data_IF_267326119175
#
_entry.id   IF_267326119175
#
_cell.length_a   1.000
_cell.length_b   1.000
_cell.length_c   1.000
_cell.angle_alpha   90.00
_cell.angle_beta   90.00
_cell.angle_gamma   90.00
#
_symmetry.space_group_name_H-M   'P 1'
#
loop_
_entity.id
_entity.type
_entity.pdbx_description
1 polymer ?
#
# COMPACT_ATOMS: atom_id res chain seq x y z
N UNK A 1 3.23 24.42 -3.79
CA UNK A 1 3.68 25.88 -3.44
C UNK A 1 3.16 26.49 -2.23
N UNK A 2 1.76 26.67 -1.73
CA UNK A 2 1.12 26.65 -0.55
C UNK A 2 2.12 26.41 0.70
N UNK A 3 2.11 24.53 0.86
CA UNK A 3 2.59 24.03 1.69
C UNK A 3 4.48 24.06 1.94
N UNK A 4 5.20 24.05 0.64
CA UNK A 4 7.00 24.42 0.92
C UNK A 4 7.01 25.98 1.38
N UNK A 5 6.25 26.90 1.05
CA UNK A 5 6.04 28.50 1.79
C UNK A 5 5.54 28.68 3.04
N UNK A 6 5.23 27.46 3.64
CA UNK A 6 4.58 27.43 5.29
C UNK A 6 5.06 28.19 6.60
N UNK A 7 6.68 27.85 6.04
CA UNK A 7 7.51 28.27 7.12
C UNK A 7 8.56 29.67 7.16
N UNK A 8 8.03 30.01 5.75
CA UNK A 8 8.41 31.44 6.06
C UNK A 8 7.83 32.78 6.32
N UNK A 9 8.39 33.75 6.57
CA UNK A 9 7.54 34.55 7.27
C UNK A 9 7.83 35.88 5.85
N UNK A 10 6.26 36.02 5.66
CA UNK A 10 6.05 37.44 4.63
C UNK A 10 5.56 38.50 5.08
N UNK A 11 6.00 39.60 4.74
CA UNK A 11 5.61 41.03 4.86
C UNK A 11 4.57 41.25 4.83
N UNK A 12 4.01 40.68 4.01
CA UNK A 12 2.27 40.81 4.19
C UNK A 12 1.30 39.36 3.09
N UNK A 13 0.26 39.31 2.50
CA UNK A 13 -0.23 38.28 2.28
C UNK A 13 -0.20 39.11 0.69
N UNK A 14 -0.28 39.65 0.12
CA UNK A 14 -0.03 39.55 -1.03
C UNK A 14 1.61 39.41 -1.65
N UNK A 15 2.19 39.54 -0.59
CA UNK A 15 4.58 39.17 -1.10
C UNK A 15 3.99 37.22 -0.70
N UNK A 16 3.46 36.78 0.05
CA UNK A 16 3.17 35.56 0.09
C UNK A 16 2.28 35.12 -1.65
N UNK A 17 1.37 35.71 -1.73
CA UNK A 17 0.74 35.29 -2.87
C UNK A 17 1.49 35.41 -4.39
N UNK A 18 2.84 36.54 -4.13
CA UNK A 18 3.03 36.70 -5.32
C UNK A 18 4.32 35.61 -5.58
N UNK A 19 4.79 35.51 -4.26
CA UNK A 19 6.04 34.26 -4.51
C UNK A 19 5.20 33.01 -4.62
N UNK A 20 4.03 32.56 -3.62
CA UNK A 20 3.50 31.52 -4.41
C UNK A 20 3.10 30.92 -5.93
N UNK A 21 2.66 32.47 -6.36
CA UNK A 21 2.72 31.97 -8.01
C UNK A 21 3.80 32.03 -8.84
N UNK A 22 4.94 32.79 -8.28
CA UNK A 22 6.36 32.36 -9.08
C UNK A 22 6.85 30.96 -9.13
N UNK A 23 6.54 30.41 -8.08
CA UNK A 23 6.86 29.25 -7.68
C UNK A 23 5.93 27.89 -8.44
N UNK A 24 4.45 29.03 -8.80
CA UNK A 24 3.92 27.59 -9.40
C UNK A 24 4.11 28.00 -10.82
N UNK A 25 4.29 28.83 -11.45
CA UNK A 25 4.51 29.26 -12.95
C UNK A 25 5.80 28.37 -13.22
N UNK A 26 7.43 28.44 -12.41
CA UNK A 26 8.11 28.20 -12.54
C UNK A 26 8.22 26.85 -11.99
N UNK A 27 7.30 26.47 -11.47
CA UNK A 27 6.79 24.20 -11.38
C UNK A 27 6.28 23.70 -12.98
N UNK A 28 4.99 24.59 -13.16
CA UNK A 28 4.58 24.32 -14.36
C UNK A 28 5.46 24.59 -15.76
N UNK A 29 6.07 25.17 -15.61
CA UNK A 29 7.24 25.68 -16.72
C UNK A 29 8.03 24.66 -17.16
N UNK A 30 8.27 23.52 -16.31
CA UNK A 30 9.37 22.24 -15.89
C UNK A 30 8.44 20.51 -16.16
N UNK A 31 6.91 20.99 -16.09
CA UNK A 31 6.11 19.78 -15.77
C UNK A 31 5.50 19.81 -16.70
N UNK A 32 5.25 18.48 -17.34
CA UNK A 32 4.25 18.24 -18.63
C UNK A 32 2.70 17.92 -17.57
N UNK A 33 1.78 18.51 -18.81
CA UNK A 33 0.45 18.98 -18.47
C UNK A 33 -0.05 17.27 -18.82
N UNK A 34 -0.82 16.84 -17.81
CA UNK A 34 -0.81 15.44 -18.07
C UNK A 34 -2.68 15.72 -18.04
N UNK A 35 -3.84 17.10 -18.11
CA UNK A 35 -4.66 17.31 -18.30
C UNK A 35 -4.88 17.36 -19.31
N UNK A 36 -5.76 16.49 -20.13
CA UNK A 36 -6.02 16.50 -21.84
C UNK A 36 -6.58 18.16 -21.99
N UNK A 37 -6.18 18.69 -23.50
CA UNK A 37 -6.72 20.19 -23.80
C UNK A 37 -8.20 20.04 -23.88
N UNK A 38 -9.45 21.22 -23.57
CA UNK A 38 -10.59 21.23 -24.37
C UNK A 38 -10.83 20.92 -25.65
N UNK A 39 -11.41 19.80 -25.68
CA UNK A 39 -11.43 19.79 -27.16
C UNK A 39 -12.39 20.26 -28.07
N UNK A 40 -13.21 21.27 -27.03
CA UNK A 40 -14.64 22.16 -27.71
C UNK A 40 -14.17 23.40 -26.58
N UNK A 41 -14.42 24.85 -26.93
CA UNK A 41 -14.49 25.67 -26.45
C UNK A 41 -15.68 26.37 -25.70
N UNK A 42 -15.97 26.14 -24.22
CA UNK A 42 -17.00 26.25 -23.19
C UNK A 42 -17.24 27.91 -24.03
N UNK A 43 -18.96 27.85 -24.54
CA UNK A 43 -19.40 29.37 -24.60
C UNK A 43 -19.27 30.19 -23.70
N UNK A 44 -18.94 31.61 -23.97
CA UNK A 44 -18.70 32.68 -22.43
C UNK A 44 -19.56 32.65 -21.27
N UNK A 45 -20.37 32.57 -21.37
CA UNK A 45 -21.67 32.23 -20.23
C UNK A 45 -21.26 30.74 -19.75
N UNK A 46 -20.42 30.21 -20.03
CA UNK A 46 -19.82 28.67 -18.99
C UNK A 46 -18.70 28.56 -18.69
N UNK A 47 -18.10 30.04 -19.08
CA UNK A 47 -16.44 30.10 -18.33
C UNK A 47 -16.92 31.20 -17.08
N UNK A 48 -15.75 30.89 -16.29
CA UNK A 48 -15.33 30.90 -15.06
C UNK A 48 -14.68 32.51 -15.23
N UNK A 49 -14.26 33.83 -14.10
CA UNK A 49 -13.87 34.79 -14.23
C UNK A 49 -12.83 34.54 -14.19
N UNK A 50 -11.97 33.30 -14.12
CA UNK A 50 -10.55 33.04 -14.67
C UNK A 50 -10.49 32.38 -15.92
N UNK A 51 -11.54 32.45 -16.23
CA UNK A 51 -11.38 31.94 -17.98
C UNK A 51 -11.66 30.41 -18.32
N UNK A 52 -11.57 29.85 -17.03
CA UNK A 52 -11.68 28.54 -17.08
C UNK A 52 -13.16 27.82 -17.54
N UNK A 53 -13.57 26.28 -18.03
CA UNK A 53 -14.96 25.82 -17.90
C UNK A 53 -15.62 25.41 -16.47
N UNK A 54 -17.05 26.02 -16.48
CA UNK A 54 -17.87 25.54 -15.38
C UNK A 54 -18.20 24.01 -15.43
N UNK A 55 -17.61 23.46 -16.56
CA UNK A 55 -17.57 21.86 -16.67
C UNK A 55 -16.75 21.41 -16.39
N UNK A 56 -15.42 21.89 -16.11
CA UNK A 56 -14.31 21.45 -15.75
C UNK A 56 -13.95 21.55 -13.72
N UNK A 57 -13.53 20.84 -13.35
CA UNK A 57 -13.49 20.95 -11.30
C UNK A 57 -12.61 21.84 -11.59
N UNK A 58 -12.74 22.77 -10.28
CA UNK A 58 -12.07 23.85 -10.48
C UNK A 58 -10.62 23.09 -10.14
N UNK A 59 -9.17 23.60 -10.23
CA UNK A 59 -8.00 23.15 -10.20
C UNK A 59 -7.65 21.41 -10.40
N UNK A 60 -8.25 21.25 -11.54
CA UNK A 60 -8.50 19.77 -11.90
C UNK A 60 -7.40 19.84 -13.10
N UNK A 61 -7.00 20.62 -13.05
CA UNK A 61 -5.20 20.64 -14.10
C UNK A 61 -4.10 19.99 -13.23
N UNK A 62 -3.67 18.74 -14.01
CA UNK A 62 -2.42 17.70 -13.65
C UNK A 62 -1.45 17.86 -13.74
N UNK A 63 -0.13 17.74 -13.74
CA UNK A 63 0.94 18.16 -13.93
C UNK A 63 2.28 17.09 -13.35
N UNK A 64 2.52 15.99 -13.79
CA UNK A 64 4.02 15.33 -13.83
C UNK A 64 5.29 16.28 -14.03
N UNK A 65 6.34 14.90 -13.37
CA UNK A 65 7.80 15.30 -14.29
C UNK A 65 8.15 14.23 -15.16
N UNK A 66 9.03 15.41 -16.23
CA UNK A 66 9.38 13.81 -17.74
C UNK A 66 10.66 12.50 -16.73
N UNK A 67 10.76 13.25 -15.41
CA UNK A 67 11.65 12.36 -14.54
C UNK A 67 10.90 11.30 -13.40
N UNK A 68 9.58 11.83 -13.33
CA UNK A 68 8.71 10.65 -12.76
C UNK A 68 8.22 9.83 -13.52
N UNK A 69 7.39 10.21 -15.13
CA UNK A 69 7.17 9.36 -15.76
C UNK A 69 7.81 8.59 -16.14
N UNK A 70 9.03 9.06 -16.19
CA UNK A 70 10.06 7.96 -17.17
C UNK A 70 10.56 6.97 -16.08
N UNK A 71 10.51 7.06 -14.62
CA UNK A 71 10.67 6.05 -13.55
C UNK A 71 9.01 4.95 -14.07
N UNK A 72 8.22 5.61 -13.76
CA UNK A 72 7.09 4.67 -13.89
C UNK A 72 7.19 3.70 -15.20
N UNK A 73 7.34 4.54 -16.85
CA UNK A 73 7.73 3.38 -17.84
C UNK A 73 8.65 2.47 -17.71
N UNK A 74 9.88 2.81 -16.72
CA UNK A 74 11.11 1.75 -16.10
C UNK A 74 10.10 0.96 -15.28
N UNK A 75 9.79 0.85 -14.26
CA UNK A 75 8.76 -0.01 -13.68
C UNK A 75 7.92 -0.76 -14.39
N UNK A 76 7.16 -0.06 -15.26
CA UNK A 76 6.63 -1.54 -15.90
C UNK A 76 7.23 -2.49 -16.76
N UNK A 77 8.14 -1.63 -17.47
CA UNK A 77 8.99 -2.73 -18.51
C UNK A 77 9.63 -3.43 -17.61
N UNK A 78 10.19 -3.47 -16.41
CA UNK A 78 10.60 -4.15 -15.33
C UNK A 78 9.76 -5.10 -15.03
N UNK A 79 8.70 -4.60 -14.71
CA UNK A 79 7.36 -5.13 -14.29
C UNK A 79 6.87 -6.56 -15.48
N UNK A 80 6.80 -6.45 -16.84
CA UNK A 80 6.51 -6.75 -17.71
C UNK A 80 8.05 -8.07 -17.85
N UNK A 81 8.80 -8.20 -17.90
CA UNK A 81 10.27 -8.60 -18.07
C UNK A 81 10.47 -10.24 -17.38
N UNK A 82 10.33 -10.72 -17.87
CA UNK A 82 10.83 -12.48 -17.66
C UNK A 82 11.80 -13.25 -17.38
N UNK A 83 12.76 -12.41 -16.98
CA UNK A 83 13.97 -12.92 -16.72
C UNK A 83 14.55 -13.43 -15.40
N UNK A 84 13.53 -13.12 -14.53
CA UNK A 84 14.06 -13.07 -13.20
C UNK A 84 13.97 -14.72 -12.61
N UNK A 85 14.86 -14.60 -11.53
CA UNK A 85 15.03 -16.00 -10.95
C UNK A 85 13.92 -16.66 -10.49
N UNK A 86 13.79 -18.27 -10.48
CA UNK A 86 12.61 -18.66 -10.19
C UNK A 86 12.33 -19.54 -8.75
N UNK A 87 11.56 -20.34 -8.44
CA UNK A 87 11.34 -21.53 -7.51
C UNK A 87 11.07 -22.61 -8.46
N UNK A 88 11.30 -23.87 -8.48
CA UNK A 88 10.89 -25.16 -9.21
C UNK A 88 9.57 -25.59 -8.79
N UNK A 89 8.70 -25.94 -9.18
CA UNK A 89 7.23 -25.98 -8.94
C UNK A 89 6.98 -27.23 -7.76
N UNK A 90 8.01 -28.11 -7.86
CA UNK A 90 7.76 -29.18 -6.72
C UNK A 90 8.73 -28.86 -5.72
N UNK A 91 9.12 -27.09 -5.72
CA UNK A 91 9.48 -26.62 -4.04
C UNK A 91 8.63 -26.33 -3.82
N UNK A 92 7.79 -25.50 -4.65
CA UNK A 92 6.33 -25.18 -4.17
C UNK A 92 4.94 -25.72 -3.33
N UNK A 93 5.07 -26.83 -4.44
CA UNK A 93 4.40 -27.80 -3.48
C UNK A 93 4.72 -28.57 -2.28
N UNK A 94 5.65 -28.29 -2.41
CA UNK A 94 6.17 -29.27 -1.06
C UNK A 94 6.19 -28.47 0.37
N UNK A 95 6.47 -26.72 0.32
CA UNK A 95 6.16 -26.26 0.70
C UNK A 95 4.65 -25.80 1.26
N UNK A 96 4.10 -26.02 0.03
CA UNK A 96 2.92 -25.64 0.60
C UNK A 96 1.85 -26.61 1.56
N UNK A 97 2.03 -27.94 1.22
CA UNK A 97 1.61 -29.03 1.32
C UNK A 97 2.01 -29.40 2.96
N UNK A 98 2.94 -28.17 3.48
CA UNK A 98 3.51 -28.53 5.01
C UNK A 98 3.10 -27.46 6.11
N UNK A 99 2.98 -27.95 6.89
CA UNK A 99 2.46 -26.98 8.43
C UNK A 99 3.86 -26.30 8.36
N UNK A 100 4.19 -24.99 8.88
CA UNK A 100 4.73 -24.46 9.86
C UNK A 100 5.47 -24.71 10.67
N UNK A 101 6.39 -24.11 11.43
CA UNK A 101 7.10 -24.60 12.74
C UNK A 101 5.97 -24.33 13.51
N UNK A 102 4.93 -23.70 13.40
CA UNK A 102 3.77 -23.33 14.29
C UNK A 102 2.83 -24.60 13.96
N UNK A 103 2.77 -25.25 13.22
CA UNK A 103 1.75 -26.30 12.35
C UNK A 103 0.33 -25.37 11.41
N UNK A 104 1.21 -24.49 11.40
CA UNK A 104 -0.03 -23.92 10.51
C UNK A 104 0.51 -24.02 9.32
N UNK A 105 -0.64 -23.86 8.34
CA UNK A 105 -1.02 -24.48 6.89
C UNK A 105 -1.42 -23.20 6.30
N UNK A 106 -0.88 -23.40 5.10
CA UNK A 106 -1.47 -21.53 3.91
C UNK A 106 -2.72 -21.95 3.51
N UNK A 107 -3.69 -20.97 3.97
CA UNK A 107 -4.69 -20.76 3.15
C UNK A 107 -4.56 -21.06 1.39
N UNK A 108 -5.82 -21.52 0.58
CA UNK A 108 -5.73 -21.77 -0.83
C UNK A 108 -5.38 -20.25 -1.31
N UNK A 109 -5.79 -19.18 -1.14
CA UNK A 109 -5.25 -17.82 -1.79
C UNK A 109 -3.57 -17.20 -1.19
N UNK A 110 -3.45 -17.80 -0.12
CA UNK A 110 -1.97 -17.88 -0.22
C UNK A 110 -0.69 -18.38 -0.65
N UNK A 111 -1.30 -20.00 -1.00
CA UNK A 111 -0.54 -20.65 -1.70
C UNK A 111 -0.47 -20.77 -3.21
N UNK A 112 -1.76 -20.12 -3.31
CA UNK A 112 -1.82 -19.81 -5.12
C UNK A 112 -0.44 -17.97 -5.33
N UNK A 113 -1.29 -17.36 -4.54
CA UNK A 113 -0.06 -16.13 -4.22
C UNK A 113 1.56 -16.61 -4.40
N UNK A 114 1.98 -17.16 -3.48
CA UNK A 114 3.12 -17.92 -3.52
C UNK A 114 3.60 -18.59 -4.77
N UNK A 115 2.66 -19.60 -5.21
CA UNK A 115 2.88 -20.39 -6.34
C UNK A 115 3.29 -19.39 -7.68
N UNK A 116 2.43 -18.23 -7.95
CA UNK A 116 1.95 -17.42 -8.82
C UNK A 116 3.81 -16.27 -8.71
N UNK A 117 3.74 -16.04 -7.40
CA UNK A 117 5.33 -15.10 -7.68
C UNK A 117 6.62 -16.32 -7.56
N UNK A 118 6.08 -17.38 -7.36
CA UNK A 118 7.37 -18.22 -7.37
C UNK A 118 8.18 -18.63 -8.53
N UNK A 119 7.02 -18.70 -9.36
CA UNK A 119 6.88 -19.21 -10.76
C UNK A 119 7.23 -18.27 -12.05
N UNK A 120 6.59 -17.57 -12.00
CA UNK A 120 6.40 -16.43 -12.98
C UNK A 120 7.68 -16.06 -13.78
N UNK A 121 8.93 -15.96 -13.22
CA UNK A 121 10.02 -15.49 -13.95
C UNK A 121 9.77 -14.15 -13.81
N UNK A 122 9.11 -12.91 -13.59
CA UNK A 122 9.09 -11.87 -13.58
C UNK A 122 10.19 -10.92 -12.83
N UNK A 123 10.73 -10.22 -13.34
CA UNK A 123 11.48 -9.10 -12.43
C UNK A 123 10.83 -8.40 -11.32
N UNK A 124 9.74 -7.72 -11.23
CA UNK A 124 8.57 -6.73 -10.11
C UNK A 124 7.64 -8.13 -10.19
N UNK A 125 7.43 -8.47 -9.29
CA UNK A 125 6.08 -8.93 -8.78
C UNK A 125 5.65 -8.26 -7.71
N UNK A 126 3.85 -8.54 -7.97
CA UNK A 126 3.68 -7.25 -7.26
C UNK A 126 2.43 -8.35 -5.67
N UNK A 127 2.44 -8.31 -4.56
CA UNK A 127 1.93 -8.94 -3.60
C UNK A 127 0.49 -8.07 -3.02
N UNK A 128 -0.73 -8.08 -3.27
CA UNK A 128 -1.73 -7.34 -2.37
C UNK A 128 -2.20 -8.70 -1.46
N UNK A 129 -2.34 -7.34 -0.45
CA UNK A 129 -3.29 -7.65 0.87
C UNK A 129 -3.84 -6.79 1.76
N UNK A 130 -4.85 -6.74 2.33
CA UNK A 130 -5.50 -6.13 3.64
C UNK A 130 -4.31 -6.47 4.70
N UNK A 131 -4.77 -5.62 5.48
CA UNK A 131 -3.95 -5.77 6.74
C UNK A 131 -4.80 -6.98 7.40
N UNK A 132 -3.89 -8.02 8.19
CA UNK A 132 -4.46 -9.25 8.66
C UNK A 132 -4.80 -10.37 8.09
N UNK A 133 -4.99 -10.26 6.71
CA UNK A 133 -4.72 -11.21 5.62
C UNK A 133 -4.11 -12.44 5.48
N UNK A 134 -2.94 -12.30 6.18
CA UNK A 134 -2.02 -13.19 6.70
C UNK A 134 -0.57 -13.09 5.63
N UNK A 135 -0.69 -12.08 5.10
CA UNK A 135 0.73 -11.75 4.39
C UNK A 135 2.26 -11.99 4.99
N UNK A 136 2.68 -12.06 6.03
CA UNK A 136 3.46 -12.33 7.20
C UNK A 136 3.79 -14.08 6.68
N UNK A 137 2.75 -14.68 6.39
CA UNK A 137 2.63 -15.82 6.55
C UNK A 137 2.78 -16.63 5.31
N UNK A 138 2.78 -15.86 4.17
CA UNK A 138 2.65 -16.53 2.68
C UNK A 138 4.04 -15.90 2.52
N UNK A 139 4.46 -14.60 2.78
CA UNK A 139 6.02 -14.24 2.89
C UNK A 139 6.98 -15.22 3.53
N UNK A 140 6.83 -15.87 4.61
CA UNK A 140 7.32 -16.89 5.65
C UNK A 140 7.82 -17.88 4.55
N UNK A 141 6.53 -18.76 3.61
CA UNK A 141 6.38 -19.41 3.47
C UNK A 141 7.35 -19.47 2.31
N UNK A 142 7.16 -18.30 1.60
CA UNK A 142 7.61 -17.65 0.51
C UNK A 142 9.57 -17.86 0.38
N UNK A 143 10.13 -17.12 1.48
CA UNK A 143 10.96 -17.31 1.76
C UNK A 143 11.61 -18.61 1.86
N UNK A 144 10.92 -19.61 2.59
CA UNK A 144 11.11 -20.96 2.82
C UNK A 144 11.83 -21.93 1.33
N UNK A 145 10.42 -21.14 0.34
CA UNK A 145 11.05 -21.83 -0.64
C UNK A 145 12.30 -21.44 -1.85
N UNK A 146 12.41 -20.22 -1.71
CA UNK A 146 13.25 -19.25 -2.41
C UNK A 146 14.43 -19.19 -1.53
N UNK A 147 14.91 -19.54 -0.57
CA UNK A 147 16.32 -20.00 0.17
C UNK A 147 16.38 -21.63 -0.07
N UNK A 148 15.25 -22.41 0.02
CA UNK A 148 15.42 -23.79 -0.30
C UNK A 148 16.38 -24.29 -1.80
N UNK A 149 16.20 -23.22 -2.66
CA UNK A 149 16.29 -22.96 -4.05
C UNK A 149 17.54 -22.03 -4.28
N UNK A 150 17.79 -21.30 -3.62
CA UNK A 150 18.87 -19.82 -3.99
C UNK A 150 20.06 -19.82 -2.95
N UNK A 151 19.82 -20.44 -1.48
CA UNK A 151 20.51 -20.68 -0.48
C UNK A 151 19.98 -19.82 0.57
N UNK A 152 20.41 -20.07 1.69
CA UNK A 152 20.39 -18.97 3.42
C UNK A 152 20.50 -17.62 2.74
N UNK A 153 19.51 -16.59 3.28
CA UNK A 153 19.86 -14.90 2.82
C UNK A 153 19.96 -14.45 1.83
N UNK A 154 19.05 -15.71 0.76
CA UNK A 154 18.85 -15.23 -0.40
C UNK A 154 17.68 -14.51 -0.61
N UNK A 155 16.87 -14.26 0.42
CA UNK A 155 15.94 -12.85 1.16
C UNK A 155 16.06 -12.27 1.53
N UNK A 156 16.06 -10.95 1.05
CA UNK A 156 16.07 -9.52 1.93
C UNK A 156 15.42 -8.88 1.65
N UNK A 157 15.34 -7.46 3.25
CA UNK A 157 13.52 -6.76 3.06
C UNK A 157 14.11 -5.59 3.11
N UNK A 158 13.28 -4.39 2.28
CA UNK A 158 13.44 -3.24 2.35
C UNK A 158 12.10 -2.64 2.93
N UNK A 159 12.04 -1.90 4.05
CA UNK A 159 10.92 -1.14 3.76
C UNK A 159 10.97 0.79 4.18
N UNK A 160 9.66 1.42 4.15
CA UNK A 160 10.17 2.81 4.41
C UNK A 160 10.69 3.46 5.68
N UNK A 161 10.33 2.34 6.78
CA UNK A 161 11.20 3.14 8.24
C UNK A 161 11.91 2.00 8.55
N UNK A 162 12.71 2.63 9.41
CA UNK A 162 13.71 1.74 10.32
C UNK A 162 12.70 0.79 11.56
N UNK A 163 11.76 1.01 11.72
CA UNK A 163 10.58 0.25 12.21
C UNK A 163 9.97 -0.69 11.66
N UNK A 164 9.39 -0.41 10.59
CA UNK A 164 8.94 -1.51 9.89
C UNK A 164 10.04 -2.46 9.35
N UNK A 165 11.02 -2.17 8.45
CA UNK A 165 12.16 -2.29 8.64
C UNK A 165 12.56 -3.61 9.58
N UNK A 166 12.53 -3.86 11.20
CA UNK A 166 12.87 -4.14 12.32
C UNK A 166 11.87 -5.24 12.31
N UNK A 167 10.33 -4.95 11.88
CA UNK A 167 9.71 -5.58 12.28
C UNK A 167 9.44 -6.65 11.19
N UNK A 168 9.79 -6.38 9.65
CA UNK A 168 9.62 -7.28 8.40
C UNK A 168 11.01 -8.17 8.54
N UNK A 169 11.91 -8.08 9.35
CA UNK A 169 13.42 -8.63 9.72
C UNK A 169 12.65 -9.84 11.21
N UNK A 170 12.26 -9.48 12.16
CA UNK A 170 11.93 -10.03 13.13
C UNK A 170 10.71 -10.93 12.45
N UNK A 171 9.65 -10.67 11.75
CA UNK A 171 8.34 -11.29 11.61
C UNK A 171 8.94 -12.40 10.13
N UNK A 172 10.22 -12.45 9.32
CA UNK A 172 10.74 -13.31 8.19
C UNK A 172 11.70 -13.40 8.63
N UNK A 173 12.39 -13.52 9.65
CA UNK A 173 13.97 -13.53 10.30
C UNK A 173 14.91 -13.85 9.15
N UNK A 174 14.95 -12.58 8.40
CA UNK A 174 15.26 -11.99 7.17
C UNK A 174 16.93 -11.08 7.28
N UNK A 175 17.64 -10.64 6.66
CA UNK A 175 18.27 -9.13 7.22
C UNK A 175 16.94 -8.05 6.14
N UNK A 176 17.09 -6.96 6.74
CA UNK A 176 15.98 -6.68 6.49
C UNK A 176 16.25 -4.41 6.87
N UNK A 177 16.44 -3.69 5.81
CA UNK A 177 17.18 -2.29 6.23
C UNK A 177 15.72 -1.32 5.69
N UNK A 178 15.57 -0.03 6.27
CA UNK A 178 15.49 1.00 5.47
C UNK A 178 15.65 1.55 4.49
N UNK A 179 14.78 1.66 3.78
CA UNK A 179 14.51 2.12 2.17
C UNK A 179 15.87 3.03 1.49
N UNK A 180 15.56 4.12 2.81
CA UNK A 180 16.61 5.28 2.06
C UNK A 180 18.34 5.23 2.86
N UNK A 181 18.04 4.79 3.55
CA UNK A 181 19.25 4.34 4.03
C UNK A 181 20.24 2.90 3.66
N UNK A 182 19.17 1.93 2.94
CA UNK A 182 19.79 1.16 1.94
C UNK A 182 20.46 1.74 0.82
N UNK A 183 20.12 2.90 0.02
CA UNK A 183 20.51 3.65 -1.29
C UNK A 183 21.29 4.33 -1.00
N UNK A 184 21.18 5.02 0.54
CA UNK A 184 22.33 5.73 1.27
C UNK A 184 23.73 5.14 1.25
N UNK A 185 23.17 3.71 1.68
CA UNK A 185 24.63 2.92 1.97
C UNK A 185 25.37 2.36 0.52
N UNK A 186 24.43 2.05 -0.48
CA UNK A 186 24.83 1.37 -1.78
C UNK A 186 25.31 2.84 -3.03
N UNK A 187 25.20 3.88 -2.47
CA UNK A 187 26.24 5.20 -3.20
C UNK A 187 27.18 5.59 -2.40
N UNK A 188 27.76 5.01 -0.82
CA UNK A 188 29.06 5.52 -0.50
C UNK A 188 29.40 4.07 -0.65
N UNK A 189 29.26 2.88 -0.78
CA UNK A 189 30.50 1.33 -0.36
C UNK A 189 30.32 0.73 -1.75
N UNK A 190 29.22 0.78 -2.83
CA UNK A 190 28.77 0.53 -4.03
C UNK A 190 28.33 -1.28 -3.55
N UNK A 191 28.12 -1.61 -2.32
CA UNK A 191 27.47 -2.32 -2.01
C UNK A 191 25.59 -2.28 -3.06
N UNK A 192 25.32 -3.84 -3.29
CA UNK A 192 24.30 -3.83 -4.12
C UNK A 192 23.66 -5.55 -3.76
N UNK A 193 22.43 -5.43 -4.36
CA UNK A 193 22.22 -7.03 -4.58
C UNK A 193 22.74 -7.83 -4.93
N UNK A 194 22.52 -9.25 -4.56
CA UNK A 194 23.30 -10.65 -5.87
C UNK A 194 22.12 -11.30 -6.49
N UNK A 195 22.78 -11.95 -6.83
CA UNK A 195 22.53 -12.73 -8.21
C UNK A 195 21.28 -13.62 -7.38
N UNK A 196 20.18 -13.97 -8.12
CA UNK A 196 18.82 -15.09 -7.15
C UNK A 196 18.66 -14.30 -6.27
N UNK A 197 18.83 -13.40 -5.50
CA UNK A 197 17.91 -12.76 -4.30
C UNK A 197 16.80 -12.60 -4.65
N UNK A 198 15.33 -12.59 -3.66
CA UNK A 198 14.39 -11.89 -4.21
C UNK A 198 14.26 -10.74 -2.86
N UNK A 199 14.48 -9.83 -2.98
CA UNK A 199 13.83 -8.21 -3.05
C UNK A 199 12.63 -7.85 -2.62
N UNK A 200 12.40 -8.03 -0.86
CA UNK A 200 11.13 -7.64 -0.31
C UNK A 200 11.08 -6.34 -0.40
N UNK A 201 9.65 -5.71 -0.96
CA UNK A 201 10.03 -4.18 -0.59
C UNK A 201 8.38 -4.15 0.26
N UNK A 202 8.53 -3.88 1.40
CA UNK A 202 6.60 -4.25 2.26
C UNK A 202 6.80 -2.16 2.28
N UNK A 203 5.39 -2.24 2.91
CA UNK A 203 4.93 -1.23 3.07
C UNK A 203 4.64 -0.11 1.14
N UNK A 204 5.26 -0.94 0.16
CA UNK A 204 5.37 -0.43 -1.07
C UNK A 204 4.26 0.81 -1.73
N UNK A 205 3.41 0.70 -0.62
CA UNK A 205 2.39 1.89 -1.18
C UNK A 205 3.04 3.67 -0.52
N UNK A 206 3.79 3.58 0.26
CA UNK A 206 4.81 4.33 1.02
C UNK A 206 5.69 4.63 0.45
N UNK A 207 6.25 3.76 -0.26
CA UNK A 207 7.74 4.21 -0.86
C UNK A 207 7.48 4.96 -2.46
N UNK A 208 7.99 6.11 -2.45
CA UNK A 208 8.20 7.11 -3.59
C UNK A 208 8.72 6.39 -4.82
N UNK A 209 8.04 6.87 -5.84
CA UNK A 209 8.13 5.62 -7.33
C UNK A 209 9.93 5.78 -7.66
N UNK A 210 10.55 6.91 -7.49
CA UNK A 210 12.15 7.15 -7.75
C UNK A 210 12.78 5.98 -7.63
N UNK A 211 12.45 6.38 -5.77
CA UNK A 211 13.35 5.44 -5.06
C UNK A 211 12.93 3.61 -5.25
N UNK A 212 11.87 3.56 -5.85
CA UNK A 212 11.62 2.34 -5.84
C UNK A 212 11.80 1.72 -7.58
N UNK A 213 11.83 2.87 -8.26
CA UNK A 213 12.69 2.19 -9.92
C UNK A 213 14.25 2.19 -9.61
N UNK A 214 14.47 3.17 -8.71
CA UNK A 214 16.09 2.58 -8.29
C UNK A 214 16.25 1.29 -7.50
N UNK A 215 15.99 1.23 -6.59
CA UNK A 215 15.81 -0.09 -6.22
C UNK A 215 15.58 -1.43 -7.41
N UNK A 216 14.56 -1.25 -8.19
CA UNK A 216 14.11 -2.08 -9.29
C UNK A 216 15.45 -2.65 -10.09
N UNK A 217 16.14 -1.32 -10.52
CA UNK A 217 16.71 -1.25 -11.34
C UNK A 217 18.24 -2.01 -10.78
N UNK A 218 18.47 -1.94 -9.65
CA UNK A 218 19.40 -2.07 -9.04
C UNK A 218 19.62 -3.88 -8.85
N UNK A 219 18.18 -4.25 -8.30
CA UNK A 219 17.81 -5.82 -8.46
C UNK A 219 17.98 -6.27 -9.61
N UNK A 220 17.31 -5.65 -10.56
CA UNK A 220 17.36 -5.85 -12.03
C UNK A 220 19.19 -6.61 -12.70
N UNK A 221 19.75 -5.71 -12.21
CA UNK A 221 21.43 -5.61 -12.89
C UNK A 221 22.24 -6.52 -11.80
N UNK A 222 21.61 -6.93 -10.88
CA UNK A 222 22.39 -7.76 -10.17
C UNK A 222 21.68 -9.03 -10.88
N UNK A 223 20.58 -9.52 -11.03
CA UNK A 223 19.82 -10.50 -11.26
C UNK A 223 19.53 -11.41 -10.09
N UNK A 224 18.62 -10.34 -9.61
CA UNK A 224 17.65 -10.65 -8.70
C UNK A 224 16.19 -10.39 -8.67
N UNK A 225 15.10 -10.40 -8.23
CA UNK A 225 13.81 -10.40 -8.32
C UNK A 225 13.38 -9.45 -6.73
N UNK A 226 12.58 -8.55 -7.07
CA UNK A 226 11.91 -7.57 -6.58
C UNK A 226 10.27 -7.92 -6.45
N UNK A 227 9.86 -8.36 -5.31
CA UNK A 227 8.61 -8.58 -4.16
C UNK A 227 8.06 -7.16 -3.80
N UNK A 228 6.99 -6.81 -4.50
CA UNK A 228 6.50 -5.45 -3.82
C UNK A 228 4.97 -5.75 -3.61
N UNK A 229 5.46 -5.82 -1.75
CA UNK A 229 3.93 -6.03 -1.11
C UNK A 229 3.36 -4.48 -0.08
N UNK A 230 2.02 -4.41 -0.28
CA UNK A 230 1.43 -3.49 -0.30
C UNK A 230 -0.36 -4.11 0.32
N UNK A 231 -0.96 -2.73 0.49
CA UNK A 231 -2.54 -3.29 1.44
C UNK A 231 -3.40 -2.21 0.28
N UNK A 232 -4.59 -3.28 0.15
CA UNK A 232 -5.28 -2.87 -1.00
C UNK A 232 -6.57 -1.78 -0.25
N UNK A 233 -6.03 -1.28 0.90
CA UNK A 233 -6.90 0.02 1.42
C UNK A 233 -6.45 0.75 1.01
N UNK A 234 -4.88 1.00 0.97
CA UNK A 234 -3.76 2.31 0.56
C UNK A 234 -4.31 2.47 -0.68
N UNK A 235 -4.28 1.13 -1.75
CA UNK A 235 -4.81 2.44 -3.37
C UNK A 235 -5.80 2.99 -3.39
N UNK A 236 -6.81 2.96 -2.60
CA UNK A 236 -7.86 4.04 -2.79
C UNK A 236 -7.73 5.37 -2.00
N UNK A 237 -6.14 5.62 -1.73
CA UNK A 237 -6.44 7.20 -1.61
C UNK A 237 -5.34 7.68 -2.45
N UNK A 238 -5.82 8.95 -3.69
CA UNK A 238 -5.77 9.52 -4.87
C UNK A 238 -3.74 9.76 -4.38
N UNK A 239 -3.68 9.97 -3.39
CA UNK A 239 -1.92 10.38 -3.09
C UNK A 239 -1.36 9.50 -2.48
N UNK A 240 -1.07 8.40 -2.03
CA UNK A 240 -0.75 7.65 -1.48
C UNK A 240 -0.31 6.08 -2.18
N UNK A 241 -0.70 5.80 -3.40
CA UNK A 241 -0.46 4.47 -3.93
C UNK A 241 0.07 4.26 -5.09
N UNK A 242 1.14 5.57 -5.44
CA UNK A 242 1.99 5.83 -6.83
C UNK A 242 2.55 4.69 -7.76
N UNK A 243 3.83 4.31 -7.62
CA UNK A 243 3.71 3.52 -8.45
C UNK A 243 3.36 1.86 -8.21
N UNK A 244 2.82 1.86 -6.52
CA UNK A 244 2.71 0.44 -6.38
C UNK A 244 1.44 -0.23 -6.98
N UNK A 245 0.50 0.91 -6.91
CA UNK A 245 -1.01 0.81 -7.84
C UNK A 245 -1.10 1.43 -9.35
N UNK A 246 0.40 1.61 -9.98
CA UNK A 246 0.24 1.87 -11.12
C UNK A 246 0.69 0.26 -11.48
N UNK A 247 1.97 -0.58 -10.70
CA UNK A 247 2.12 -1.79 -10.97
C UNK A 247 1.05 -3.02 -10.96
N UNK A 248 -0.06 -2.56 -9.10
CA UNK A 248 -1.03 -3.49 -9.56
C UNK A 248 -2.17 -3.60 -10.67
N UNK A 249 -2.28 -2.14 -10.67
CA UNK A 249 -2.94 -2.19 -12.32
C UNK A 249 -2.88 -2.55 -13.39
N UNK A 250 -1.27 -2.52 -13.88
CA UNK A 250 -0.78 -3.00 -15.10
C UNK A 250 -1.08 -4.71 -15.21
N UNK A 251 -1.80 -5.40 -14.49
CA UNK A 251 -1.63 -7.03 -14.32
C UNK A 251 -3.19 -7.25 -13.96
N UNK A 252 -3.54 -7.89 -14.69
CA UNK A 252 -5.32 -8.60 -14.33
C UNK A 252 -4.78 -10.12 -13.50
N UNK A 253 -3.54 -10.23 -13.41
CA UNK A 253 -3.70 -11.57 -12.26
C UNK A 253 -2.36 -11.31 -11.57
N UNK A 254 -2.62 -10.08 -10.85
CA UNK A 254 -2.06 -9.85 -9.51
C UNK A 254 -2.06 -10.71 -8.32
N UNK A 255 -1.02 -11.57 -7.47
CA UNK A 255 -1.26 -12.33 -6.68
C UNK A 255 -2.04 -11.63 -5.35
N UNK A 256 -3.40 -11.52 -4.82
CA UNK A 256 -4.12 -10.99 -4.26
C UNK A 256 -4.51 -11.92 -2.76
N UNK A 257 -4.59 -11.81 -1.51
CA UNK A 257 -4.90 -12.35 -0.57
C UNK A 257 -6.26 -11.80 -0.12
N UNK A 258 -7.56 -12.55 -0.10
CA UNK A 258 -8.85 -12.24 0.36
C UNK A 258 -9.44 -12.18 1.55
N UNK A 259 -8.97 -13.51 2.13
CA UNK A 259 -9.01 -14.05 3.31
C UNK A 259 -7.88 -13.73 4.67
N UNK A 260 -9.44 -12.84 5.16
CA UNK A 260 -8.93 -12.15 6.80
C UNK A 260 -8.56 -12.89 7.77
N UNK A 261 -7.60 -13.61 8.01
CA UNK A 261 -7.07 -14.46 9.34
C UNK A 261 -7.37 -14.16 10.62
N UNK A 262 -6.96 -12.98 10.72
CA UNK A 262 -6.95 -12.43 12.16
C UNK A 262 -8.15 -12.79 12.89
N UNK A 263 -9.19 -12.24 12.54
CA UNK A 263 -10.66 -12.09 12.64
C UNK A 263 -10.37 -14.07 13.57
N UNK A 264 -10.21 -15.14 13.55
CA UNK A 264 -10.89 -16.30 13.52
C UNK A 264 -9.59 -16.76 14.60
N UNK A 265 -8.70 -16.33 15.16
CA UNK A 265 -7.97 -16.18 16.07
C UNK A 265 -8.46 -15.26 17.62
N UNK A 266 -8.80 -14.01 17.40
CA UNK A 266 -9.76 -13.52 18.25
C UNK A 266 -10.65 -14.32 19.12
N UNK A 267 -11.73 -15.12 17.49
CA UNK A 267 -12.93 -15.95 18.53
C UNK A 267 -12.40 -17.47 19.18
N UNK A 268 -11.37 -17.91 18.54
CA UNK A 268 -10.42 -19.05 19.68
C UNK A 268 -10.05 -18.69 20.88
N UNK A 269 -9.97 -17.69 21.43
CA UNK A 269 -8.73 -16.94 22.63
C UNK A 269 -9.91 -16.74 23.09
N UNK A 270 -11.13 -16.20 23.41
CA UNK A 270 -12.33 -16.28 23.26
C UNK A 270 -13.08 -17.02 24.23
N UNK A 271 -12.94 -18.26 23.91
CA UNK A 271 -13.52 -19.45 23.92
C UNK A 271 -13.00 -20.54 24.92
N UNK A 272 -12.04 -20.16 25.35
CA UNK A 272 -11.00 -20.96 26.70
C UNK A 272 -10.78 -20.13 27.71
N UNK A 273 -11.17 -18.70 27.95
CA UNK A 273 -11.68 -18.06 29.49
C UNK A 273 -12.54 -19.55 30.54
N UNK A 274 -12.55 -20.60 30.61
CA UNK A 274 -13.44 -20.85 31.87
C UNK A 274 -12.93 -20.03 33.25
N UNK A 275 -14.37 -19.40 33.14
CA UNK A 275 -14.39 -18.23 34.52
C UNK A 275 -14.71 -19.33 35.44
N UNK A 276 -13.43 -19.26 36.74
CA UNK A 276 -13.09 -20.29 37.72
C UNK A 276 -14.03 -19.62 38.46
N UNK A 277 -15.43 -20.32 38.71
CA UNK A 277 -16.03 -19.92 40.05
C UNK A 277 -15.41 -19.63 41.64
N UNK A 278 -15.44 -19.04 42.31
CA UNK A 278 -15.43 -18.42 43.60
C UNK A 278 -16.46 -19.17 44.16
N UNK A 279 -16.39 -20.31 45.05
CA UNK A 279 -16.73 -20.33 46.18
C UNK A 279 -16.99 -20.27 47.29
N UNK A 280 -18.45 -19.41 47.41
CA UNK A 280 -18.83 -19.13 48.54
C UNK A 280 -20.15 -19.57 49.46
N UNK A 281 -20.02 -20.05 50.41
CA UNK A 281 -20.92 -20.48 51.07
C UNK A 281 -22.43 -21.46 50.40
N UNK A 282 -21.63 -22.59 49.93
CA UNK A 282 -23.06 -23.70 49.64
C UNK A 282 -23.67 -23.59 49.08
N UNK A 283 -24.38 -22.21 48.29
CA UNK A 283 -25.73 -22.23 47.07
C UNK A 283 -24.71 -21.63 45.45
N UNK A 284 -24.93 -22.64 44.29
CA UNK A 284 -25.03 -22.04 43.43
C UNK A 284 -25.86 -20.99 42.87
N UNK A 285 -25.42 -19.64 42.68
CA UNK A 285 -26.11 -18.67 42.14
C UNK A 285 -25.72 -18.79 40.20
N UNK A 286 -26.31 -19.06 39.59
CA UNK A 286 -25.95 -19.42 38.06
C UNK A 286 -26.85 -18.05 37.59
N UNK A 287 -26.13 -16.75 37.23
CA UNK A 287 -26.81 -15.76 36.23
C UNK A 287 -26.37 -16.15 34.94
N UNK A 288 -27.32 -16.69 34.25
CA UNK A 288 -27.25 -16.89 32.72
C UNK A 288 -27.55 -15.54 32.10
N UNK A 289 -26.34 -14.97 31.45
CA UNK A 289 -27.06 -13.90 30.46
C UNK A 289 -26.99 -14.54 28.95
N UNK A 290 -28.17 -14.39 28.58
CA UNK A 290 -28.74 -15.04 27.49
C UNK A 290 -28.47 -13.87 26.30
N UNK A 291 -27.55 -13.85 25.14
CA UNK A 291 -27.55 -13.21 24.23
C UNK A 291 -28.52 -13.76 23.03
N UNK A 292 -29.57 -12.71 23.25
CA UNK A 292 -30.52 -13.35 21.91
C UNK A 292 -30.17 -13.05 20.54
N UNK A 293 -29.94 -14.07 19.87
CA UNK A 293 -30.41 -13.83 18.21
C UNK A 293 -31.28 -13.28 18.11
N UNK A 294 -31.37 -12.36 17.26
CA UNK A 294 -32.17 -11.61 16.27
C UNK A 294 -31.40 -12.01 14.79
N UNK A 295 -32.11 -13.09 13.95
CA UNK A 295 -31.96 -12.67 12.86
C UNK A 295 -33.16 -12.01 12.11
N UNK A 296 -33.22 -11.14 11.51
CA UNK A 296 -33.83 -10.61 10.41
C UNK A 296 -33.23 -10.06 9.15
N UNK A 297 -33.91 -11.03 8.33
CA UNK A 297 -33.50 -10.67 6.69
C UNK A 297 -34.54 -9.30 6.72
N UNK A 298 -34.31 -8.25 5.81
CA UNK A 298 -35.28 -7.35 5.06
C UNK A 298 -34.53 -6.71 4.27
N UNK A 299 -34.44 -6.53 2.70
CA UNK A 299 -34.08 -5.32 1.76
C UNK A 299 -34.83 -4.26 2.11
N UNK A 300 -34.18 -3.16 2.19
CA UNK A 300 -34.73 -1.78 2.03
C UNK A 300 -33.60 -1.26 1.32
N UNK A 301 -34.32 -0.91 -0.23
CA UNK A 301 -33.79 0.55 -0.57
C UNK A 301 -33.79 1.68 -0.10
N UNK A 302 -33.05 2.59 -0.46
CA UNK A 302 -32.12 3.51 0.63
C UNK A 302 -33.38 4.89 -0.72
N UNK A 303 -34.54 5.25 -0.30
CA UNK A 303 -34.93 6.48 -1.35
C UNK A 303 -34.84 7.65 -0.23
N UNK A 304 -34.14 8.67 -1.06
CA UNK A 304 -33.80 9.98 -0.27
C UNK A 304 -35.22 10.61 0.47
N UNK A 305 -35.18 11.58 0.96
CA UNK A 305 -36.18 12.56 1.31
C UNK A 305 -35.54 14.10 1.31
N UNK A 306 -36.51 15.03 0.31
CA UNK A 306 -36.46 16.17 -0.37
C UNK A 306 -36.77 17.29 1.26
N UNK A 307 -35.54 18.29 0.58
CA UNK A 307 -36.11 19.44 1.59
C UNK A 307 -36.97 19.93 2.32
N UNK A 308 -37.26 20.73 3.24
CA UNK A 308 -38.08 21.64 3.84
C UNK A 308 -37.22 22.39 5.22
N UNK A 309 -37.32 23.98 4.36
CA UNK A 309 -36.39 25.00 5.13
C UNK A 309 -37.05 25.78 6.53
N UNK A 310 -36.08 26.48 7.43
CA UNK A 310 -36.60 26.54 8.74
C UNK A 310 -35.12 28.05 9.00
N UNK A 311 -36.06 29.02 8.67
CA UNK A 311 -34.51 29.77 9.74
C UNK A 311 -34.40 29.99 11.31
N UNK A 312 -33.54 30.07 11.23
CA UNK A 312 -32.97 30.89 13.20
C UNK A 312 -31.71 31.01 12.64
N UNK A 313 -31.27 31.95 13.19
CA UNK A 313 -30.17 32.71 13.72
C UNK A 313 -29.32 32.29 14.95
N UNK A 314 -28.29 32.19 15.25
CA UNK A 314 -27.40 32.33 16.00
C UNK A 314 -26.24 31.50 16.22
N UNK A 315 -24.94 33.12 16.25
CA UNK A 315 -23.66 32.95 16.92
C UNK A 315 -23.69 31.51 17.43
N UNK A 316 -22.46 31.03 17.25
CA UNK A 316 -21.37 30.82 18.51
C UNK A 316 -19.98 30.16 18.08
N UNK A 317 -18.63 30.73 17.73
CA UNK A 317 -17.41 29.86 17.78
C UNK A 317 -17.47 28.52 18.22
N UNK A 318 -16.73 27.27 17.49
CA UNK A 318 -15.72 26.89 18.12
C UNK A 318 -14.92 26.49 17.50
N UNK A 319 -13.70 25.87 17.41
CA UNK A 319 -12.06 25.48 17.12
C UNK A 319 -12.09 23.97 16.81
N UNK A 320 -12.07 23.09 15.80
CA UNK A 320 -11.17 21.65 16.05
C UNK A 320 -10.23 21.99 15.19
N UNK A 321 -9.11 21.80 15.76
CA UNK A 321 -7.83 20.99 15.28
C UNK A 321 -8.00 19.65 14.88
N UNK A 322 -7.52 19.20 13.22
CA UNK A 322 -6.58 18.00 13.06
C UNK A 322 -5.07 18.44 12.79
N UNK A 323 -4.52 17.54 13.61
CA UNK A 323 -2.99 17.26 13.48
C UNK A 323 -3.03 16.17 11.91
#
# INVERSE_FOLDING_TARGET
AARQTTGYRFASTEDREAIVGLVVDAAESVSLRLTPPELASSPAAFRRPDGTSVFRPKHSAVFSSEVLLAAEDRLLERARTTTGPTVPLATVERITARPDREGRTLGPDQADALARIALSGRMIDVLVGPAGAGKTTAMNALRRAWEHEHGRGSVVGLAPSAVAAHVLADDLGIAAENTAKWLDTHDRTGATFRRGQLVVVDEASMAGTLALDRITALATAAGAKTLVVGDYAQLQLPTAAGAYAMLVHDRDDAPELTAVHRLAHARRRCGRRRLGGIRHGGRWIGGFLAAEKTEHETGRVWSRPILGGGHASGSDRDRLYYE
#
